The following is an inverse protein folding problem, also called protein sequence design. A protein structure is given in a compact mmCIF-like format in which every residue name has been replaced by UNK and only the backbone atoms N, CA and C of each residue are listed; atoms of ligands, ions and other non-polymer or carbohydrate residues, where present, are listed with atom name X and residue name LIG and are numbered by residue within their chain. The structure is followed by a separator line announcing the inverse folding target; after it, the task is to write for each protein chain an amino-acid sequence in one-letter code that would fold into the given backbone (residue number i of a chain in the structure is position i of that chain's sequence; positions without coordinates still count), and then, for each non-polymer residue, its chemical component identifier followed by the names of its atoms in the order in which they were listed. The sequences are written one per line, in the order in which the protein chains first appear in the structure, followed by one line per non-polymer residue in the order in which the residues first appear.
data_IF_094343836431
#
_entry.id   IF_094343836431
#
_cell.length_a   1.000
_cell.length_b   1.000
_cell.length_c   1.000
_cell.angle_alpha   90.00
_cell.angle_beta   90.00
_cell.angle_gamma   90.00
#
_symmetry.space_group_name_H-M   'P 1'
#
loop_
_entity.id
_entity.type
_entity.pdbx_description
1 polymer ?
#
# COMPACT_ATOMS: atom_id res chain seq x y z
N UNK A 1 -15.38 23.37 -9.72
CA UNK A 1 -14.48 23.07 -10.07
C UNK A 1 -14.31 21.35 -10.31
N UNK A 2 -14.03 20.56 -11.24
CA UNK A 2 -13.81 19.31 -11.02
C UNK A 2 -12.30 19.43 -11.12
N UNK A 3 -11.78 18.95 -9.57
CA UNK A 3 -10.78 18.49 -9.30
C UNK A 3 -10.57 17.76 -10.32
N UNK A 4 -9.37 18.18 -10.90
CA UNK A 4 -8.72 16.99 -12.01
C UNK A 4 -7.60 15.79 -11.52
N UNK A 5 -7.71 15.06 -11.84
CA UNK A 5 -6.77 13.58 -11.55
C UNK A 5 -6.31 13.93 -10.91
N UNK A 6 -4.86 15.05 -11.59
CA UNK A 6 -3.52 15.98 -11.51
C UNK A 6 -3.35 16.43 -10.56
N UNK A 7 -4.26 17.23 -10.07
CA UNK A 7 -4.32 17.67 -8.80
C UNK A 7 -4.13 17.14 -7.63
N UNK A 8 -5.06 16.13 -7.53
CA UNK A 8 -4.92 14.94 -6.64
C UNK A 8 -3.47 14.22 -6.82
N UNK A 9 -3.10 13.99 -7.89
CA UNK A 9 -1.79 13.13 -7.56
C UNK A 9 -0.99 14.14 -7.80
N UNK A 10 -0.78 15.86 -7.74
CA UNK A 10 0.40 16.79 -7.03
C UNK A 10 0.11 16.71 -5.80
N UNK A 11 -0.90 16.79 -5.45
CA UNK A 11 -1.23 16.78 -3.33
C UNK A 11 -0.68 15.77 -2.88
N UNK A 12 -0.56 14.68 -3.73
CA UNK A 12 -0.13 12.86 -3.32
C UNK A 12 1.36 13.09 -3.38
N UNK A 13 1.89 13.64 -4.41
CA UNK A 13 3.48 13.68 -4.57
C UNK A 13 3.86 14.96 -3.67
N UNK A 14 3.42 15.75 -3.05
CA UNK A 14 3.95 16.54 -2.12
C UNK A 14 3.42 16.33 -0.67
N UNK A 15 3.29 14.63 -0.70
CA UNK A 15 3.19 14.42 0.64
C UNK A 15 4.90 13.27 0.69
N UNK A 16 5.20 13.05 -0.43
CA UNK A 16 6.61 12.06 -0.33
C UNK A 16 6.59 11.03 -0.55
N UNK A 17 7.34 10.50 -1.55
CA UNK A 17 6.66 8.37 -2.45
C UNK A 17 7.00 8.08 -0.35
N UNK A 18 8.26 8.30 0.36
CA UNK A 18 8.10 7.57 1.54
C UNK A 18 6.90 7.53 2.38
N UNK A 19 6.25 8.72 2.40
CA UNK A 19 4.88 8.34 3.59
C UNK A 19 3.62 8.01 2.86
N UNK A 20 3.77 8.38 1.35
CA UNK A 20 2.62 7.49 1.21
C UNK A 20 2.73 5.75 0.92
N UNK A 21 4.11 5.01 0.40
CA UNK A 21 4.28 4.37 0.94
C UNK A 21 4.15 3.32 2.13
N UNK A 22 4.16 4.40 3.23
CA UNK A 22 3.67 3.20 4.77
C UNK A 22 2.28 3.63 4.63
N UNK A 23 1.78 4.42 4.39
CA UNK A 23 0.21 4.99 4.15
C UNK A 23 -0.83 4.15 3.84
N UNK A 24 -0.29 4.22 2.65
CA UNK A 24 -1.08 3.00 1.80
C UNK A 24 -0.56 1.63 1.34
N UNK A 25 0.58 1.10 1.62
CA UNK A 25 1.43 0.36 1.20
C UNK A 25 1.87 -0.68 2.70
N UNK A 26 2.54 0.03 3.34
CA UNK A 26 2.59 -0.80 4.85
C UNK A 26 1.90 -0.95 6.09
N UNK A 27 0.91 0.13 5.99
CA UNK A 27 0.03 0.04 7.17
C UNK A 27 -1.16 -0.79 6.56
N UNK A 28 -2.18 -0.69 5.63
CA UNK A 28 -3.30 -1.22 5.03
C UNK A 28 -3.04 -2.37 5.03
N UNK A 29 -1.64 -3.15 3.92
CA UNK A 29 -1.05 -4.61 3.88
C UNK A 29 -0.65 -5.06 5.03
N UNK A 30 0.13 -5.11 5.76
CA UNK A 30 1.22 -5.38 6.68
C UNK A 30 0.15 -5.41 7.91
N UNK A 31 -0.62 -4.65 8.79
CA UNK A 31 -0.82 -4.34 9.69
C UNK A 31 -2.76 -5.21 9.58
N UNK A 32 -3.38 -4.60 8.55
CA UNK A 32 -4.65 -4.64 8.01
C UNK A 32 -4.59 -6.09 7.87
N UNK A 33 -3.42 -7.07 6.64
CA UNK A 33 -3.59 -8.69 6.39
C UNK A 33 -2.94 -9.06 7.79
N UNK A 34 -2.38 -9.44 8.59
CA UNK A 34 -1.88 -9.40 9.96
C UNK A 34 -3.22 -9.47 10.76
N UNK A 35 -4.17 -8.84 11.22
CA UNK A 35 -5.38 -8.61 11.93
C UNK A 35 -6.08 -9.43 11.09
N UNK A 36 -6.81 -9.54 9.96
CA UNK A 36 -7.59 -10.34 9.45
C UNK A 36 -6.92 -11.67 9.38
N UNK A 37 -6.21 -12.11 8.97
CA UNK A 37 -5.54 -13.37 9.05
C UNK A 37 -5.54 -14.05 10.38
N UNK A 38 -5.12 -13.29 11.51
CA UNK A 38 -5.46 -13.59 12.94
C UNK A 38 -6.58 -14.21 13.15
N UNK A 39 -7.85 -12.93 12.68
CA UNK A 39 -9.03 -13.21 13.59
C UNK A 39 -9.15 -14.39 12.08
N UNK A 40 -9.33 -14.55 11.11
CA UNK A 40 -9.87 -15.92 10.06
C UNK A 40 -9.06 -17.06 11.02
N UNK A 41 -7.56 -17.15 11.26
CA UNK A 41 -7.17 -18.01 12.26
C UNK A 41 -7.66 -18.51 13.85
N UNK A 42 -8.36 -17.62 14.52
CA UNK A 42 -8.76 -17.45 15.70
C UNK A 42 -10.56 -18.34 15.46
N UNK A 43 -10.96 -17.69 14.04
CA UNK A 43 -12.43 -18.30 14.13
C UNK A 43 -12.31 -19.89 13.47
N UNK A 44 -11.28 -20.17 12.90
CA UNK A 44 -11.16 -21.15 12.17
C UNK A 44 -10.79 -22.47 13.02
N UNK A 45 -9.54 -22.23 14.21
CA UNK A 45 -8.67 -23.06 14.39
C UNK A 45 -8.52 -23.00 16.24
N UNK A 46 -9.31 -21.55 15.94
CA UNK A 46 -9.83 -21.48 17.98
C UNK A 46 -8.35 -21.53 18.68
N UNK A 47 -7.51 -21.61 17.65
CA UNK A 47 -6.15 -21.44 18.44
C UNK A 47 -5.14 -20.22 17.87
N UNK A 48 -4.23 -18.94 18.48
CA UNK A 48 -3.44 -18.35 17.99
C UNK A 48 -2.12 -18.75 18.45
N UNK A 49 -0.86 -19.32 16.97
CA UNK A 49 -0.01 -19.70 17.66
C UNK A 49 0.72 -18.19 17.17
N UNK A 50 1.24 -17.54 18.63
CA UNK A 50 2.10 -16.61 18.48
C UNK A 50 2.78 -15.86 18.23
N UNK A 51 4.18 -17.24 18.14
CA UNK A 51 5.40 -17.42 16.79
C UNK A 51 5.19 -17.23 15.37
N UNK A 52 4.23 -17.45 15.20
CA UNK A 52 3.80 -17.07 13.45
C UNK A 52 3.37 -15.71 13.09
N UNK A 53 2.90 -15.12 14.18
CA UNK A 53 2.10 -13.89 14.19
C UNK A 53 3.41 -12.59 13.70
N UNK A 54 4.60 -12.84 14.09
CA UNK A 54 5.60 -12.00 14.31
C UNK A 54 5.78 -12.01 12.45
N UNK A 55 6.39 -13.89 11.77
CA UNK A 55 6.65 -14.16 10.69
C UNK A 55 5.51 -13.35 9.62
N UNK A 56 4.44 -13.79 9.48
CA UNK A 56 3.59 -13.17 8.85
C UNK A 56 3.21 -11.73 9.05
N UNK A 57 3.79 -10.97 9.74
CA UNK A 57 3.71 -9.65 10.04
C UNK A 57 4.81 -8.87 8.83
N UNK A 58 5.77 -9.88 9.33
CA UNK A 58 6.86 -9.22 8.28
C UNK A 58 6.54 -9.36 6.81
N UNK A 59 6.43 -10.89 6.66
CA UNK A 59 5.84 -11.04 4.71
C UNK A 59 4.86 -10.23 4.42
N UNK A 60 3.63 -10.00 5.12
CA UNK A 60 2.63 -9.08 5.11
C UNK A 60 3.28 -6.92 4.75
N UNK A 61 4.08 -7.12 5.53
CA UNK A 61 4.42 -5.91 5.46
C UNK A 61 5.42 -6.04 3.84
N UNK A 62 6.19 -7.11 3.87
CA UNK A 62 7.09 -7.05 2.12
C UNK A 62 6.28 -6.65 1.16
N UNK A 63 4.84 -7.77 1.34
CA UNK A 63 4.02 -7.72 0.25
C UNK A 63 3.37 -6.39 -0.03
N UNK A 64 3.06 -5.42 1.21
CA UNK A 64 2.70 -4.16 1.22
C UNK A 64 3.34 -3.40 0.44
N UNK A 65 4.95 -3.54 1.05
CA UNK A 65 5.98 -2.54 0.70
C UNK A 65 5.63 -2.62 -1.13
N UNK A 66 5.95 -3.76 -1.53
CA UNK A 66 5.94 -4.15 -2.96
C UNK A 66 5.02 -3.72 -3.45
N UNK A 67 3.89 -4.02 -3.39
CA UNK A 67 2.43 -3.24 -3.82
C UNK A 67 2.36 -2.33 -4.11
N UNK A 68 2.33 -1.28 -2.91
CA UNK A 68 2.19 0.08 -3.10
C UNK A 68 3.47 1.19 -3.58
N UNK A 69 4.83 0.27 -3.85
CA UNK A 69 5.83 0.91 -4.51
C UNK A 69 5.52 0.51 -6.05
N UNK A 70 4.98 -0.51 -6.18
CA UNK A 70 4.69 -0.86 -7.63
C UNK A 70 3.34 -0.29 -8.11
N UNK A 71 2.38 0.29 -7.51
CA UNK A 71 1.26 1.23 -7.54
C UNK A 71 1.75 2.64 -7.88
N UNK A 72 2.87 3.41 -7.01
CA UNK A 72 3.53 4.43 -7.21
C UNK A 72 3.84 4.92 -8.58
N UNK A 73 4.65 3.28 -9.03
CA UNK A 73 5.53 3.89 -10.43
C UNK A 73 4.91 3.87 -11.55
N UNK A 74 3.82 2.64 -11.62
CA UNK A 74 2.33 2.69 -12.63
C UNK A 74 1.52 4.09 -12.33
N UNK A 75 1.66 5.07 -11.36
CA UNK A 75 0.78 6.25 -11.42
C UNK A 75 2.07 7.11 -11.87
N UNK A 76 3.16 7.12 -11.62
CA UNK A 76 4.48 7.97 -11.79
C UNK A 76 4.64 7.94 -13.61
N UNK A 77 4.20 6.18 -13.92
CA UNK A 77 4.48 6.29 -15.48
C UNK A 77 3.15 6.58 -16.09
N UNK A 78 1.71 6.82 -15.66
CA UNK A 78 0.63 7.20 -16.06
C UNK A 78 0.30 8.50 -16.60
N UNK A 79 1.14 9.23 -15.52
CA UNK A 79 1.26 11.03 -15.57
C UNK A 79 2.64 11.64 -16.00
N UNK A 80 3.64 10.52 -15.87
CA UNK A 80 4.69 11.34 -17.05
C UNK A 80 4.72 10.83 -18.57
N UNK A 81 3.82 10.14 -18.97
CA UNK A 81 3.89 10.25 -20.40
C UNK A 81 2.37 11.15 -20.66
N UNK A 82 1.63 11.61 -19.94
CA UNK A 82 1.00 12.64 -20.36
C UNK A 82 1.25 13.82 -19.93
N UNK A 83 2.44 14.24 -19.76
CA UNK A 83 3.55 15.50 -19.70
C UNK A 83 4.36 15.56 -20.95
N UNK A 84 4.08 14.50 -21.41
CA UNK A 84 5.32 14.32 -22.90
C UNK A 84 4.47 14.18 -24.28
N UNK A 85 3.40 14.55 -24.47
CA UNK A 85 2.51 13.91 -25.82
C UNK A 85 1.89 15.93 -26.14
N UNK A 86 2.45 16.90 -25.19
CA UNK A 86 1.83 18.41 -25.68
C UNK A 86 3.30 19.11 -26.73
N UNK A 87 3.46 18.56 -27.72
CA UNK A 87 4.37 19.58 -28.22
C UNK A 87 3.39 21.21 -28.45
#
# INVERSE_FOLDING_TARGET
MKESHKDIWLKRKQLGRSRYLVLFGLLPWGLGLTVITSLIELISFQQINPVWVPARLVLFFFIGFFVANARWQAMENRFESDSQQRP
#
